data_IF_445810493499
#
_entry.id   IF_445810493499
#
_cell.length_a   1.000
_cell.length_b   1.000
_cell.length_c   1.000
_cell.angle_alpha   90.00
_cell.angle_beta   90.00
_cell.angle_gamma   90.00
#
_symmetry.space_group_name_H-M   'P 1'
#
loop_
_entity.id
_entity.type
_entity.pdbx_description
1 polymer ?
#
# COMPACT_ATOMS: atom_id res chain seq x y z
N UNK A 1 -32.47 -21.31 54.65
CA UNK A 1 -31.70 -20.26 55.32
C UNK A 1 -30.41 -21.14 56.20
N UNK A 2 -29.29 -21.04 56.63
CA UNK A 2 -28.56 -20.90 57.45
C UNK A 2 -27.14 -20.11 57.02
N UNK A 3 -26.78 -18.89 56.96
CA UNK A 3 -25.69 -18.11 56.77
C UNK A 3 -24.55 -18.50 57.84
N UNK A 4 -23.54 -18.85 57.57
CA UNK A 4 -22.49 -18.50 58.69
C UNK A 4 -21.38 -18.46 57.90
N UNK A 5 -20.92 -16.63 58.49
CA UNK A 5 -19.66 -16.09 58.13
C UNK A 5 -18.40 -17.05 58.48
N UNK A 6 -16.70 -16.41 58.26
CA UNK A 6 -16.27 -15.28 57.74
C UNK A 6 -14.62 -15.98 57.32
N UNK A 7 -13.44 -15.35 57.10
CA UNK A 7 -12.13 -15.10 56.54
C UNK A 7 -11.05 -16.16 56.41
N UNK A 8 -10.43 -15.92 55.59
CA UNK A 8 -9.80 -14.87 55.03
C UNK A 8 -8.47 -15.06 53.97
N UNK A 9 -7.90 -14.63 53.50
CA UNK A 9 -6.51 -14.45 52.83
C UNK A 9 -6.31 -14.85 51.76
N UNK A 10 -5.65 -13.79 51.01
CA UNK A 10 -4.69 -14.03 50.32
C UNK A 10 -4.76 -13.87 48.14
N UNK A 11 -5.04 -13.11 48.02
CA UNK A 11 -3.54 -12.61 46.37
C UNK A 11 -4.04 -11.57 46.15
N UNK A 12 -3.03 -10.31 46.18
CA UNK A 12 -2.85 -9.27 45.46
C UNK A 12 -1.72 -9.51 44.69
N UNK A 13 -2.12 -9.74 43.18
CA UNK A 13 -1.25 -10.27 41.76
C UNK A 13 -1.48 -8.98 41.24
N UNK A 14 -0.41 -8.28 41.54
CA UNK A 14 0.07 -6.95 40.10
C UNK A 14 -0.27 -7.15 38.73
N UNK A 15 -0.45 -6.44 37.96
CA UNK A 15 -0.42 -6.66 36.76
C UNK A 15 -0.34 -4.98 36.35
N UNK A 16 0.74 -4.53 37.02
CA UNK A 16 0.69 -3.11 35.81
C UNK A 16 0.86 -3.39 34.27
N UNK A 17 0.15 -2.84 33.57
CA UNK A 17 0.30 -3.40 31.75
C UNK A 17 0.69 -1.77 31.79
N UNK A 18 2.33 -1.53 32.05
CA UNK A 18 2.76 -1.01 30.93
C UNK A 18 2.50 -0.83 29.22
N UNK A 19 1.56 0.25 28.92
CA UNK A 19 1.74 0.34 27.42
C UNK A 19 2.77 1.21 26.75
N UNK A 20 3.60 0.43 26.16
CA UNK A 20 4.43 1.04 25.37
C UNK A 20 4.19 2.05 24.15
N UNK A 21 3.88 3.20 24.49
CA UNK A 21 2.92 3.50 23.20
C UNK A 21 4.77 3.16 22.50
N UNK A 22 5.20 3.12 21.39
CA UNK A 22 5.91 3.08 20.24
C UNK A 22 5.49 4.00 19.18
N UNK A 23 6.02 5.07 19.99
CA UNK A 23 5.78 6.38 18.39
C UNK A 23 5.97 5.43 16.78
N UNK A 24 5.12 5.27 16.21
CA UNK A 24 5.39 5.10 15.01
C UNK A 24 6.24 5.94 14.21
N UNK A 25 7.21 6.10 13.57
CA UNK A 25 8.02 6.70 12.23
C UNK A 25 7.11 7.14 11.58
N UNK A 26 6.39 8.45 11.52
CA UNK A 26 5.90 9.43 10.43
C UNK A 26 5.90 8.22 8.81
N UNK A 27 5.11 7.69 8.87
CA UNK A 27 5.17 7.46 7.34
C UNK A 27 4.81 8.14 6.15
N UNK A 28 5.91 7.67 5.51
CA UNK A 28 6.28 7.99 4.76
C UNK A 28 5.20 7.67 3.32
N UNK A 29 4.86 8.55 2.72
CA UNK A 29 3.41 8.21 1.60
C UNK A 29 3.99 8.05 0.03
N UNK A 30 4.45 6.69 0.15
CA UNK A 30 4.83 5.95 -0.37
C UNK A 30 3.32 5.26 -1.10
N UNK A 31 3.22 4.94 -2.34
CA UNK A 31 2.37 4.08 -2.77
C UNK A 31 2.71 2.86 -2.95
N UNK A 32 1.92 2.20 -1.99
CA UNK A 32 3.04 0.93 -1.02
C UNK A 32 2.04 -0.43 -1.64
N UNK A 33 1.66 -0.40 -2.69
CA UNK A 33 1.32 -1.56 -3.07
C UNK A 33 1.98 -2.10 -4.37
N UNK A 34 3.04 -2.76 -4.79
CA UNK A 34 3.99 -3.13 -5.59
C UNK A 34 3.48 -4.50 -6.21
N UNK A 35 2.85 -5.36 -5.71
CA UNK A 35 1.93 -5.84 -6.01
C UNK A 35 0.85 -5.86 -6.89
N UNK A 36 0.13 -4.44 -6.97
CA UNK A 36 -1.37 -4.61 -7.96
C UNK A 36 -1.23 -2.79 -8.70
N UNK A 37 -0.90 -2.65 -9.88
CA UNK A 37 -1.32 -1.15 -9.92
C UNK A 37 -1.81 -1.00 -11.57
N UNK A 38 -3.38 -0.10 -11.17
CA UNK A 38 -3.84 0.44 -12.11
C UNK A 38 -3.28 1.15 -13.49
N UNK A 39 -2.45 0.99 -14.26
CA UNK A 39 -1.85 1.84 -15.51
C UNK A 39 -2.00 2.75 -16.33
N UNK A 40 -3.63 2.58 -16.70
CA UNK A 40 -4.24 3.42 -17.44
C UNK A 40 -6.22 2.97 -17.08
N UNK A 41 -6.74 4.22 -17.16
CA UNK A 41 -8.35 4.16 -17.32
C UNK A 41 -9.14 5.13 -18.31
N UNK A 42 -9.83 4.52 -18.68
CA UNK A 42 -11.29 5.27 -19.34
C UNK A 42 -12.60 5.27 -18.74
N UNK A 43 -13.43 6.34 -18.86
CA UNK A 43 -14.62 6.10 -17.99
C UNK A 43 -15.52 7.00 -19.53
N UNK A 44 -16.03 6.27 -20.19
CA UNK A 44 -16.54 6.64 -21.23
C UNK A 44 -18.66 6.04 -21.90
N UNK A 45 -19.65 6.66 -22.05
CA UNK A 45 -20.43 5.76 -21.77
C UNK A 45 -21.13 4.80 -21.06
N UNK A 46 -20.64 5.63 -20.01
CA UNK A 46 -20.89 4.56 -18.50
C UNK A 46 -20.29 3.27 -18.80
N UNK A 47 -19.05 2.93 -19.57
CA UNK A 47 -18.23 1.77 -19.08
C UNK A 47 -16.59 2.42 -18.70
N UNK A 48 -16.39 2.11 -17.75
CA UNK A 48 -15.19 2.12 -17.01
C UNK A 48 -14.30 1.01 -17.71
N UNK A 49 -13.58 1.18 -18.34
CA UNK A 49 -12.27 0.24 -18.90
C UNK A 49 -10.65 0.57 -18.81
N UNK A 50 -9.87 0.18 -18.89
CA UNK A 50 -8.10 0.17 -18.46
C UNK A 50 -7.26 -0.77 -18.36
N UNK A 51 -6.60 -0.55 -17.64
CA UNK A 51 -5.19 -1.88 -17.85
C UNK A 51 -4.61 -1.88 -16.37
N UNK A 52 -4.28 -2.88 -16.01
CA UNK A 52 -3.68 -3.02 -14.38
C UNK A 52 -2.53 -4.21 -14.58
N UNK A 53 -1.72 -3.72 -14.26
CA UNK A 53 -0.15 -4.44 -14.37
C UNK A 53 -0.25 -5.30 -12.42
N UNK A 54 0.02 -6.49 -12.32
CA UNK A 54 -0.32 -7.05 -11.55
C UNK A 54 1.30 -8.21 -10.80
N UNK A 55 1.53 -8.01 -10.17
CA UNK A 55 2.95 -9.49 -9.57
C UNK A 55 2.51 -10.63 -9.57
N UNK A 56 2.86 -11.31 -9.89
CA UNK A 56 2.56 -13.12 -10.21
C UNK A 56 3.42 -13.96 -9.29
N UNK A 57 2.32 -13.59 -8.23
CA UNK A 57 2.66 -14.49 -7.03
C UNK A 57 2.39 -15.94 -6.98
N UNK A 58 1.34 -16.26 -7.75
CA UNK A 58 0.70 -18.08 -7.64
C UNK A 58 -0.31 -18.01 -8.70
N UNK A 59 -0.76 -18.89 -9.25
CA UNK A 59 -1.35 -19.45 -10.92
C UNK A 59 -3.08 -18.91 -10.46
N UNK A 60 -3.38 -18.97 -9.48
CA UNK A 60 -4.65 -18.75 -9.14
C UNK A 60 -4.86 -17.23 -8.48
N UNK A 61 -5.77 -16.56 -9.68
CA UNK A 61 -5.63 -15.13 -9.46
C UNK A 61 -6.87 -14.57 -9.37
N UNK A 62 -7.56 -13.70 -8.52
CA UNK A 62 -8.85 -12.85 -8.53
C UNK A 62 -8.84 -11.47 -8.84
N UNK A 63 -8.90 -10.72 -9.61
CA UNK A 63 -8.19 -9.42 -9.81
C UNK A 63 -9.62 -8.60 -10.14
N UNK A 64 -10.27 -8.02 -9.47
CA UNK A 64 -11.73 -7.43 -9.29
C UNK A 64 -11.79 -5.82 -9.34
N UNK A 65 -12.20 -5.60 -10.38
CA UNK A 65 -12.99 -3.59 -10.06
C UNK A 65 -13.71 -3.56 -9.20
N UNK A 66 -14.21 -2.57 -8.65
CA UNK A 66 -15.26 -2.35 -7.43
C UNK A 66 -14.92 -0.43 -8.11
N UNK A 67 -16.70 -0.03 -7.98
CA UNK A 67 -16.73 1.25 -8.17
C UNK A 67 -17.84 1.63 -7.60
N UNK A 68 -17.71 3.07 -7.12
CA UNK A 68 -19.00 3.59 -6.39
C UNK A 68 -20.01 4.67 -7.41
N UNK A 69 -20.80 4.85 -6.93
CA UNK A 69 -22.01 5.96 -7.48
C UNK A 69 -21.68 6.97 -6.39
N UNK A 70 -21.42 7.97 -6.41
CA UNK A 70 -21.30 9.31 -5.35
C UNK A 70 -20.61 8.74 -4.35
N UNK A 71 -21.22 8.01 -3.03
CA UNK A 71 -20.24 7.44 -1.83
C UNK A 71 -20.81 6.27 -1.89
N UNK A 72 -21.98 6.13 -2.19
CA UNK A 72 -22.45 4.37 -2.03
C UNK A 72 -21.32 3.13 -2.63
N UNK A 73 -21.51 2.16 -1.98
CA UNK A 73 -20.61 1.59 -2.24
C UNK A 73 -21.62 0.38 -2.13
N UNK A 74 -21.87 -0.82 -3.58
CA UNK A 74 -22.61 -1.67 -3.26
C UNK A 74 -21.72 -3.38 -3.77
N UNK A 75 -22.23 -4.53 -3.22
CA UNK A 75 -21.50 -5.57 -4.04
C UNK A 75 -21.87 -6.33 -5.35
N UNK A 76 -23.05 -5.42 -5.89
CA UNK A 76 -22.74 -5.35 -7.14
C UNK A 76 -22.62 -4.49 -8.24
N UNK A 77 -21.68 -3.52 -7.60
CA UNK A 77 -20.70 -2.14 -8.15
C UNK A 77 -19.59 -2.53 -8.25
N UNK A 78 -19.48 -4.27 -9.13
CA UNK A 78 -18.34 -4.80 -9.32
C UNK A 78 -18.08 -5.57 -10.34
N UNK A 79 -16.69 -5.89 -10.91
CA UNK A 79 -16.34 -6.65 -12.10
C UNK A 79 -15.20 -7.19 -12.11
N UNK A 80 -15.08 -8.52 -12.80
CA UNK A 80 -13.50 -8.69 -13.15
C UNK A 80 -12.56 -8.41 -13.98
N UNK A 81 -11.85 -8.06 -13.93
CA UNK A 81 -10.52 -7.59 -14.81
C UNK A 81 -9.87 -9.54 -15.34
N UNK A 82 -9.48 -9.69 -16.67
CA UNK A 82 -9.19 -10.49 -17.29
C UNK A 82 -7.15 -10.32 -17.96
N UNK A 83 -6.66 -11.71 -17.58
CA UNK A 83 -5.58 -11.94 -17.87
C UNK A 83 -5.52 -11.50 -19.30
N UNK A 84 -3.73 -10.99 -19.46
CA UNK A 84 -3.91 -10.16 -20.92
C UNK A 84 -2.89 -10.49 -21.37
N UNK A 85 -1.65 -10.52 -20.68
CA UNK A 85 -0.21 -11.44 -20.91
C UNK A 85 0.73 -11.28 -20.07
N UNK A 86 1.88 -11.76 -19.88
CA UNK A 86 2.70 -12.12 -19.19
C UNK A 86 3.05 -13.97 -18.57
N UNK A 87 3.66 -13.84 -17.35
CA UNK A 87 4.64 -12.71 -16.79
C UNK A 87 5.82 -12.43 -18.03
N UNK A 88 5.75 -10.72 -17.76
CA UNK A 88 7.00 -10.44 -18.38
C UNK A 88 8.25 -10.70 -17.30
N UNK A 89 9.75 -10.10 -18.20
CA UNK A 89 10.83 -10.59 -17.47
C UNK A 89 10.91 -9.95 -16.01
N UNK A 90 10.19 -9.00 -15.50
CA UNK A 90 10.12 -8.27 -13.81
C UNK A 90 9.29 -9.21 -13.15
N UNK A 91 8.13 -10.13 -13.59
CA UNK A 91 7.75 -10.75 -13.04
C UNK A 91 6.31 -10.17 -12.59
N UNK A 92 5.82 -9.36 -13.58
CA UNK A 92 4.55 -8.71 -13.85
C UNK A 92 3.57 -9.73 -14.94
N UNK A 93 2.17 -9.20 -14.67
CA UNK A 93 1.22 -10.10 -15.97
C UNK A 93 0.33 -8.52 -15.99
N UNK A 94 -0.03 -8.20 -17.25
CA UNK A 94 -1.10 -7.70 -17.41
C UNK A 94 -2.30 -7.98 -17.79
N UNK A 95 -3.56 -7.17 -17.06
CA UNK A 95 -4.43 -7.55 -16.68
C UNK A 95 -5.26 -6.41 -17.30
N UNK A 96 -6.93 -6.91 -17.98
CA UNK A 96 -7.65 -5.63 -18.62
C UNK A 96 -9.39 -5.98 -18.01
N UNK A 97 -9.49 -5.09 -17.89
CA UNK A 97 -10.97 -4.76 -17.48
C UNK A 97 -11.69 -3.78 -18.39
N UNK A 98 -13.06 -3.97 -18.66
CA UNK A 98 -14.36 -3.26 -19.02
C UNK A 98 -15.53 -3.51 -18.97
N UNK A 99 -16.54 -2.74 -18.32
CA UNK A 99 -17.71 -2.71 -17.41
C UNK A 99 -18.21 -2.03 -17.36
N UNK A 100 -19.92 -1.78 -17.56
CA UNK A 100 -20.84 -0.92 -17.14
C UNK A 100 -20.96 -0.54 -16.13
N UNK A 101 -20.54 0.95 -15.80
CA UNK A 101 -20.57 1.28 -14.21
C UNK A 101 -21.24 2.56 -14.60
N UNK A 102 -22.62 2.35 -14.34
CA UNK A 102 -23.66 3.52 -14.67
C UNK A 102 -23.31 4.43 -13.31
N UNK A 103 -23.01 5.95 -13.65
CA UNK A 103 -22.64 6.61 -12.59
C UNK A 103 -22.09 6.64 -11.76
N UNK A 104 -20.72 5.64 -11.76
CA UNK A 104 -19.15 5.63 -11.49
C UNK A 104 -18.85 6.98 -11.07
N UNK A 105 -18.45 6.99 -10.09
CA UNK A 105 -17.42 8.55 -9.58
C UNK A 105 -16.35 8.07 -8.94
N UNK A 106 -16.32 7.05 -8.21
CA UNK A 106 -14.81 6.38 -8.29
C UNK A 106 -15.05 5.14 -8.27
N UNK A 107 -13.50 4.51 -8.37
CA UNK A 107 -12.76 3.06 -8.28
C UNK A 107 -11.67 2.78 -7.32
N UNK A 108 -11.70 1.34 -7.03
CA UNK A 108 -10.03 0.68 -7.27
C UNK A 108 -10.15 -0.74 -7.31
N UNK A 109 -9.03 -1.09 -7.28
CA UNK A 109 -9.07 -2.66 -7.54
C UNK A 109 -8.46 -3.34 -6.75
N UNK A 110 -8.92 -4.45 -6.82
CA UNK A 110 -8.78 -6.07 -5.58
C UNK A 110 -8.45 -7.02 -6.08
N UNK A 111 -6.77 -7.02 -5.43
CA UNK A 111 -6.40 -8.17 -6.33
C UNK A 111 -6.04 -9.50 -5.01
N UNK A 112 -6.93 -10.59 -5.33
CA UNK A 112 -6.93 -11.76 -3.90
C UNK A 112 -5.86 -12.53 -5.02
N UNK A 113 -4.74 -13.17 -3.99
CA UNK A 113 -3.67 -14.45 -4.30
C UNK A 113 -3.49 -14.67 -3.18
N UNK A 114 -3.31 -16.13 -3.61
CA UNK A 114 -2.72 -17.11 -2.13
C UNK A 114 -3.00 -16.64 -0.89
N UNK A 115 -4.81 -15.81 -0.81
CA UNK A 115 -5.10 -15.91 0.59
C UNK A 115 -5.22 -14.42 1.02
N UNK A 116 -4.22 -13.52 0.52
CA UNK A 116 -3.70 -12.02 0.27
C UNK A 116 -4.44 -11.77 -0.44
N UNK A 117 -5.33 -10.12 0.28
CA UNK A 117 -5.78 -8.76 -0.72
C UNK A 117 -4.89 -8.07 -0.82
N UNK A 118 -4.56 -7.38 -2.08
CA UNK A 118 -3.78 -6.21 -2.37
C UNK A 118 -4.44 -5.31 -3.23
N UNK A 119 -4.47 -4.26 -2.98
CA UNK A 119 -5.17 -2.87 -3.36
C UNK A 119 -4.49 -2.02 -3.94
N UNK A 120 -5.54 -1.46 -4.51
CA UNK A 120 -4.76 0.19 -5.90
C UNK A 120 -6.51 1.22 -6.29
N UNK A 121 -6.00 1.90 -5.39
CA UNK A 121 -5.04 2.76 -4.67
C UNK A 121 -5.52 2.15 -3.73
N UNK A 122 -4.44 1.64 -2.61
CA UNK A 122 -4.46 1.86 -0.79
C UNK A 122 -4.65 2.46 -0.18
N UNK A 123 -4.56 2.25 1.23
CA UNK A 123 -4.90 3.66 2.16
C UNK A 123 -6.59 4.02 2.55
N UNK A 124 -7.17 3.27 1.80
CA UNK A 124 -8.31 3.89 1.76
C UNK A 124 -8.86 5.29 0.80
N UNK A 125 -8.14 5.42 -0.21
CA UNK A 125 -7.92 6.26 -1.17
C UNK A 125 -8.49 5.68 -2.38
N UNK A 126 -9.16 6.61 -3.47
CA UNK A 126 -9.84 6.00 -4.54
C UNK A 126 -9.23 6.81 -5.70
N UNK A 127 -9.64 6.09 -7.05
CA UNK A 127 -9.40 6.56 -8.08
C UNK A 127 -10.70 7.60 -8.68
N UNK A 128 -10.43 8.82 -8.55
CA UNK A 128 -11.72 9.80 -8.84
C UNK A 128 -12.20 9.98 -10.53
N UNK A 129 -13.00 9.42 -10.83
CA UNK A 129 -13.72 9.67 -11.84
C UNK A 129 -14.10 10.78 -12.49
N UNK A 130 -13.08 11.72 -12.98
CA UNK A 130 -13.45 12.98 -13.64
C UNK A 130 -14.86 12.80 -14.83
N UNK A 131 -15.51 13.73 -14.67
CA UNK A 131 -16.69 14.21 -16.05
C UNK A 131 -16.02 14.33 -17.32
N UNK A 132 -15.53 13.49 -18.07
CA UNK A 132 -14.54 14.21 -19.04
C UNK A 132 -13.33 13.87 -18.97
N UNK A 133 -12.23 12.86 -19.41
CA UNK A 133 -10.94 12.88 -19.98
C UNK A 133 -9.97 11.59 -19.51
N UNK A 134 -9.83 10.82 -20.71
CA UNK A 134 -8.92 9.98 -20.33
C UNK A 134 -7.61 10.18 -19.50
N UNK A 135 -7.31 9.34 -18.59
CA UNK A 135 -6.22 9.84 -17.29
C UNK A 135 -4.80 8.77 -17.74
N UNK A 136 -4.36 9.42 -18.08
CA UNK A 136 -3.01 8.78 -18.21
C UNK A 136 -2.00 9.26 -17.01
N UNK A 137 -1.61 8.08 -16.07
CA UNK A 137 -1.09 8.05 -15.14
C UNK A 137 0.37 8.36 -15.27
N UNK A 138 0.97 8.78 -15.42
CA UNK A 138 2.25 9.22 -15.52
C UNK A 138 2.82 9.20 -14.06
N UNK A 139 3.49 8.35 -14.01
CA UNK A 139 4.36 8.27 -12.73
C UNK A 139 5.77 8.87 -12.74
N UNK A 140 5.31 10.02 -12.35
CA UNK A 140 6.19 11.23 -12.07
C UNK A 140 7.27 11.17 -11.16
N UNK A 141 8.40 10.72 -11.43
CA UNK A 141 9.93 10.37 -11.05
C UNK A 141 10.59 11.67 -11.02
N UNK A 142 10.29 12.08 -9.42
CA UNK A 142 11.68 13.38 -8.95
C UNK A 142 11.50 13.79 -7.86
N UNK A 143 12.23 13.59 -6.62
CA UNK A 143 13.37 14.75 -6.45
C UNK A 143 14.33 13.96 -5.30
N UNK A 144 15.83 13.72 -5.93
CA UNK A 144 16.76 13.55 -5.62
C UNK A 144 17.51 15.02 -4.58
N UNK A 145 17.64 14.31 -3.37
CA UNK A 145 18.25 15.46 -2.47
C UNK A 145 19.20 14.64 -2.16
N UNK A 146 20.36 15.24 -2.56
CA UNK A 146 21.83 14.92 -2.27
C UNK A 146 22.05 15.24 -0.74
N UNK A 147 22.07 15.02 0.20
CA UNK A 147 22.56 15.16 1.35
C UNK A 147 23.58 15.37 1.43
N UNK A 148 24.77 16.17 1.37
CA UNK A 148 26.51 15.55 1.40
C UNK A 148 26.65 16.01 3.07
N UNK A 149 26.27 14.87 3.88
CA UNK A 149 26.93 15.59 5.36
C UNK A 149 28.53 15.82 5.49
N UNK A 150 29.17 16.83 5.29
CA UNK A 150 30.75 17.14 5.75
C UNK A 150 30.78 17.28 7.38
N UNK A 151 31.20 16.00 7.50
CA UNK A 151 31.88 15.98 9.06
C UNK A 151 33.01 17.01 9.05
N UNK A 152 32.55 17.86 10.61
CA UNK A 152 33.91 18.41 10.50
C UNK A 152 35.13 17.87 11.39
N UNK A 153 36.14 17.87 10.79
CA UNK A 153 37.08 16.76 11.39
C UNK A 153 37.98 17.52 12.67
N UNK A 154 37.94 16.87 14.05
CA UNK A 154 38.28 17.11 14.84
C UNK A 154 40.27 16.91 14.98
N UNK A 155 40.36 17.89 15.81
CA UNK A 155 41.68 18.48 15.93
C UNK A 155 42.50 17.62 16.19
N UNK A 156 43.04 16.84 15.72
CA UNK A 156 44.38 15.71 16.02
C UNK A 156 45.85 16.37 16.25
N UNK A 157 46.19 16.58 17.72
CA UNK A 157 47.75 17.18 18.06
C UNK A 157 48.79 16.44 16.84
N UNK A 158 49.75 17.14 16.85
CA UNK A 158 50.80 16.72 16.26
C UNK A 158 51.84 16.44 16.98
N UNK A 159 52.22 14.89 16.87
CA UNK A 159 52.93 14.79 17.68
C UNK A 159 54.26 13.55 16.42
N UNK A 160 55.60 13.39 16.91
CA UNK A 160 56.95 13.90 16.33
C UNK A 160 57.19 13.07 15.45
N UNK A 161 58.10 13.08 14.45
CA UNK A 161 58.90 12.35 14.05
C UNK A 161 59.92 11.55 14.92
N UNK A 162 60.52 9.84 14.34
CA UNK A 162 61.82 9.76 14.22
C UNK A 162 62.16 8.93 13.24
N UNK A 163 63.32 9.92 12.81
CA UNK A 163 64.09 9.37 11.78
C UNK A 163 64.69 7.69 11.77
N UNK A 164 65.26 7.83 10.14
CA UNK A 164 65.53 6.36 10.13
C UNK A 164 65.96 5.33 8.92
N UNK A 165 66.78 5.58 8.30
CA UNK A 165 67.57 5.13 7.00
C UNK A 165 67.25 3.79 6.57
N UNK A 166 67.25 3.62 5.08
CA UNK A 166 68.25 2.65 4.23
C UNK A 166 68.65 3.26 2.80
#
# INVERSE_FOLDING_TARGET
>A
MKFHALFTLLSALLLSYTCAATSSPAAHLEKRATQVSVTSYTFTNNVLAGSIKIQNLAYTKVVTVVYAVGSTWTSSQAFAATYSSGPASDGYEVWTFSGTAVGATQFYVKYDVSGTSYYDPGNNVNYQISATTSSTTTSAAQCTVTVTTTMPLALMPRMAEPTGFF
#
